data_IF_002391224023
#
_entry.id   IF_002391224023
#
_cell.length_a   1.000
_cell.length_b   1.000
_cell.length_c   1.000
_cell.angle_alpha   90.00
_cell.angle_beta   90.00
_cell.angle_gamma   90.00
#
_symmetry.space_group_name_H-M   'P 1'
#
loop_
_entity.id
_entity.type
_entity.pdbx_description
1 polymer ?
#
# COMPACT_ATOMS: atom_id res chain seq x y z
N UNK A 1 -1.10 19.23 -11.52
CA UNK A 1 -0.59 18.86 -10.78
C UNK A 1 -1.04 18.18 -9.07
N UNK A 2 -0.97 17.08 -8.71
CA UNK A 2 -1.58 16.39 -8.01
C UNK A 2 -0.81 16.75 -6.69
N UNK A 3 -1.80 16.57 -5.47
CA UNK A 3 -1.94 17.62 -4.15
C UNK A 3 -2.55 16.74 -3.08
N UNK A 4 -1.84 16.91 -1.93
CA UNK A 4 -1.77 16.13 -0.67
C UNK A 4 -3.54 16.00 -0.49
N UNK A 5 -4.62 16.50 -1.06
CA UNK A 5 -5.78 15.92 -0.49
C UNK A 5 -6.37 15.26 -1.47
N UNK A 6 -5.92 14.95 -2.71
CA UNK A 6 -6.19 13.68 -3.87
C UNK A 6 -6.04 12.47 -2.80
N UNK A 7 -7.28 11.41 -2.90
CA UNK A 7 -8.07 10.59 -2.41
C UNK A 7 -7.10 9.64 -3.03
N UNK A 8 -6.93 8.80 -2.10
CA UNK A 8 -5.45 7.55 -2.38
C UNK A 8 -6.65 5.77 -2.03
N UNK A 9 -6.60 5.31 -3.21
CA UNK A 9 -7.37 3.67 -3.20
C UNK A 9 -6.51 3.04 -2.50
N UNK A 10 -7.21 1.98 -1.59
CA UNK A 10 -6.43 0.58 -1.78
C UNK A 10 -6.62 -0.81 -2.72
N UNK A 11 -5.48 -0.86 -3.22
CA UNK A 11 -5.75 -1.99 -4.45
C UNK A 11 -5.21 -3.10 -4.23
N UNK A 12 -5.50 -4.45 -4.88
CA UNK A 12 -5.46 -5.73 -4.42
C UNK A 12 -4.38 -6.17 -5.35
N UNK A 13 -3.67 -6.90 -4.90
CA UNK A 13 -2.48 -8.14 -5.80
C UNK A 13 -3.04 -9.73 -5.15
N UNK A 14 -3.58 -10.68 -6.45
CA UNK A 14 -4.02 -11.59 -5.91
C UNK A 14 -3.30 -12.86 -6.65
N UNK A 15 -2.31 -14.00 -6.04
CA UNK A 15 -1.48 -14.34 -7.12
C UNK A 15 -1.79 -15.69 -5.93
N UNK A 16 -1.29 -16.91 -6.67
CA UNK A 16 -1.72 -18.48 -6.54
C UNK A 16 -1.86 -18.92 -6.60
N UNK A 17 -2.38 -19.82 -6.89
CA UNK A 17 -3.87 -20.81 -7.30
C UNK A 17 -3.77 -21.92 -6.93
N UNK A 18 -4.76 -23.03 -7.14
CA UNK A 18 -4.38 -24.24 -6.66
C UNK A 18 -3.33 -25.56 -7.25
N UNK A 19 -3.15 -25.10 -8.62
CA UNK A 19 -1.68 -25.28 -9.49
C UNK A 19 -0.82 -25.17 -8.97
N UNK A 20 -0.54 -23.46 -8.69
CA UNK A 20 0.44 -22.97 -8.14
C UNK A 20 0.27 -22.25 -7.06
N UNK A 21 0.07 -23.04 -5.91
CA UNK A 21 0.02 -22.86 -4.77
C UNK A 21 1.10 -21.76 -3.70
N UNK A 22 0.96 -20.58 -2.84
CA UNK A 22 2.08 -20.49 -1.99
C UNK A 22 2.74 -21.19 -0.97
N UNK A 23 3.88 -21.80 -1.28
CA UNK A 23 4.10 -22.92 -0.37
C UNK A 23 5.01 -22.02 0.87
N UNK A 24 4.40 -22.46 2.38
CA UNK A 24 5.07 -22.33 3.50
C UNK A 24 6.22 -23.09 3.88
N UNK A 25 6.71 -22.67 4.65
CA UNK A 25 7.63 -23.28 5.16
C UNK A 25 7.53 -24.41 5.78
N UNK A 26 6.30 -24.61 6.95
CA UNK A 26 5.62 -25.67 7.58
C UNK A 26 5.24 -26.84 6.52
N UNK A 27 5.46 -26.38 5.14
CA UNK A 27 4.82 -27.85 4.49
C UNK A 27 3.70 -27.33 3.82
N UNK A 28 2.77 -26.17 4.23
CA UNK A 28 1.66 -26.06 4.09
C UNK A 28 1.36 -25.19 3.26
N UNK A 29 0.40 -25.16 2.32
CA UNK A 29 0.52 -24.08 0.72
C UNK A 29 -1.46 -23.34 0.75
N UNK A 30 -1.03 -21.77 0.32
CA UNK A 30 -1.64 -21.52 0.56
C UNK A 30 -2.29 -21.44 -0.78
N UNK A 31 -3.42 -21.73 -1.77
CA UNK A 31 -4.16 -21.68 -3.28
C UNK A 31 -4.08 -20.41 -3.30
N UNK A 32 -4.75 -19.45 -2.42
CA UNK A 32 -5.16 -17.90 -2.67
C UNK A 32 -4.86 -17.22 -1.83
N UNK A 33 -3.70 -16.16 -2.15
CA UNK A 33 -3.13 -14.86 -1.44
C UNK A 33 -3.55 -13.64 -2.15
N UNK A 34 -3.85 -12.51 -1.42
CA UNK A 34 -4.17 -11.40 -1.62
C UNK A 34 -3.75 -10.53 -0.99
N UNK A 35 -2.54 -9.55 -1.02
CA UNK A 35 -2.26 -8.96 -1.04
C UNK A 35 -3.14 -7.24 -1.12
N UNK A 36 -3.19 -6.20 -0.25
CA UNK A 36 -3.74 -4.82 0.16
C UNK A 36 -2.20 -4.39 -0.03
N UNK A 37 -2.45 -3.08 -1.29
CA UNK A 37 -1.01 -2.24 -1.59
C UNK A 37 -1.90 -0.72 -1.24
N UNK A 38 -0.78 0.40 -1.50
CA UNK A 38 -1.01 1.56 -2.00
C UNK A 38 0.29 1.93 -2.67
N UNK A 39 -0.04 2.68 -3.73
CA UNK A 39 1.25 3.60 -4.52
C UNK A 39 0.85 4.62 -4.43
N UNK A 40 2.31 6.08 -4.34
CA UNK A 40 2.02 7.47 -4.25
C UNK A 40 2.85 7.82 -5.18
N UNK A 41 2.54 8.43 -5.85
CA UNK A 41 3.29 9.41 -6.60
C UNK A 41 3.60 8.53 -8.50
N UNK A 42 4.45 8.63 -9.13
CA UNK A 42 4.41 7.69 -10.18
C UNK A 42 5.97 7.42 -10.72
N UNK A 43 5.67 5.88 -10.66
CA UNK A 43 7.15 5.58 -11.19
C UNK A 43 7.77 6.41 -12.71
N UNK A 44 8.36 6.58 -12.93
CA UNK A 44 9.37 7.24 -13.89
C UNK A 44 9.49 5.93 -15.31
N UNK A 45 10.40 6.61 -16.29
CA UNK A 45 10.25 5.95 -17.46
C UNK A 45 11.02 5.12 -17.33
N UNK A 46 12.51 5.28 -16.26
CA UNK A 46 13.45 4.17 -16.31
C UNK A 46 13.26 3.52 -15.13
N UNK A 47 12.40 3.59 -14.47
CA UNK A 47 11.80 2.22 -13.36
C UNK A 47 12.97 2.57 -12.27
N UNK A 48 13.09 3.88 -11.98
CA UNK A 48 14.42 3.47 -11.18
C UNK A 48 13.96 4.77 -9.19
N UNK A 49 12.83 5.02 -9.42
CA UNK A 49 12.64 5.97 -8.50
C UNK A 49 11.62 5.31 -7.34
N UNK A 50 11.33 4.62 -7.93
CA UNK A 50 10.53 2.82 -6.65
C UNK A 50 11.15 3.07 -5.22
N UNK A 51 10.37 3.30 -3.81
CA UNK A 51 10.40 3.37 -2.74
C UNK A 51 9.42 1.96 -2.24
N UNK A 52 9.97 1.19 -2.13
CA UNK A 52 9.20 -0.06 -1.35
C UNK A 52 9.47 0.23 0.33
N UNK A 53 8.30 0.25 0.72
CA UNK A 53 8.10 0.84 1.79
C UNK A 53 7.45 -0.63 3.25
N UNK A 54 8.17 -0.79 3.58
CA UNK A 54 7.77 -1.32 4.91
C UNK A 54 6.83 -0.98 6.06
N UNK A 55 5.62 -1.49 6.23
CA UNK A 55 4.95 -0.60 7.99
C UNK A 55 5.13 -1.80 9.12
N UNK A 56 5.16 -1.51 9.97
CA UNK A 56 5.37 -1.48 11.60
C UNK A 56 4.52 -2.91 11.27
N UNK A 57 4.04 -3.14 12.77
CA UNK A 57 3.18 -4.23 13.33
C UNK A 57 1.65 -3.60 12.70
N UNK A 58 2.08 -2.78 13.62
CA UNK A 58 0.32 -2.01 13.95
C UNK A 58 0.22 -0.63 12.55
N UNK A 59 0.72 -0.70 11.93
CA UNK A 59 0.56 0.13 10.85
C UNK A 59 -0.37 -0.47 9.66
N UNK A 60 -0.39 -0.27 8.57
CA UNK A 60 -1.09 -0.64 7.30
C UNK A 60 -0.36 -0.37 5.96
N UNK A 61 -1.23 -0.95 4.59
CA UNK A 61 -0.60 -0.26 3.33
C UNK A 61 -0.61 1.31 3.26
N UNK A 62 -1.88 1.86 4.32
CA UNK A 62 -2.45 3.49 3.77
C UNK A 62 -1.34 4.12 4.57
N UNK A 63 -0.13 4.63 4.04
CA UNK A 63 0.86 5.29 4.61
C UNK A 63 0.56 7.13 4.39
N UNK A 64 -0.22 7.36 3.41
CA UNK A 64 -0.26 8.78 2.80
C UNK A 64 -1.11 9.21 2.20
N UNK A 65 -1.80 9.93 2.75
CA UNK A 65 -3.24 11.19 2.10
C UNK A 65 -4.01 10.34 2.58
N UNK A 66 -5.04 10.56 1.79
CA UNK A 66 -6.50 10.45 2.12
C UNK A 66 -7.15 8.95 1.80
N UNK A 67 -7.53 7.77 2.68
CA UNK A 67 -8.34 7.06 1.74
C UNK A 67 -9.51 7.03 2.62
N UNK A 68 -11.15 6.97 2.06
CA UNK A 68 -12.24 6.93 3.17
C UNK A 68 -12.75 5.67 3.74
N UNK A 69 -12.27 4.95 2.66
CA UNK A 69 -13.13 3.71 2.66
C UNK A 69 -11.81 2.50 2.20
N UNK A 70 -12.15 1.04 2.53
CA UNK A 70 -10.91 -0.14 2.13
C UNK A 70 -12.00 -1.00 2.03
N UNK A 71 -12.40 -2.09 0.97
CA UNK A 71 -13.20 -3.20 0.83
C UNK A 71 -12.93 -4.62 1.76
N UNK A 72 -13.83 -4.55 1.77
CA UNK A 72 -13.93 -5.99 3.05
C UNK A 72 -13.49 -5.22 4.85
N UNK A 73 -13.33 -4.03 4.51
CA UNK A 73 -13.13 -3.07 5.80
C UNK A 73 -14.05 -1.94 6.41
N UNK A 74 -15.20 -2.06 5.76
CA UNK A 74 -15.99 -0.64 5.89
C UNK A 74 -16.50 -0.53 7.22
N UNK A 75 -16.27 -1.82 8.15
CA UNK A 75 -16.80 -1.49 9.54
C UNK A 75 -15.71 -1.37 10.08
N UNK A 76 -14.96 -1.64 10.46
CA UNK A 76 -13.42 -1.17 10.96
C UNK A 76 -12.50 -0.28 10.52
N UNK A 77 -12.59 0.01 8.85
CA UNK A 77 -11.65 1.61 8.99
C UNK A 77 -12.60 2.99 9.06
N UNK A 78 -12.54 3.43 9.86
CA UNK A 78 -12.85 4.48 10.88
C UNK A 78 -12.31 6.03 10.61
N UNK A 79 -12.37 6.82 11.25
CA UNK A 79 -12.32 8.34 10.22
C UNK A 79 -10.54 8.58 11.10
N UNK A 80 -10.29 7.76 12.40
CA UNK A 80 -8.60 7.80 12.57
C UNK A 80 -8.11 6.96 11.32
N UNK A 81 -8.40 6.03 10.76
CA UNK A 81 -7.45 4.95 9.54
C UNK A 81 -7.29 5.95 7.72
N UNK A 82 -8.72 6.94 7.94
CA UNK A 82 -8.40 7.49 6.70
C UNK A 82 -7.12 8.58 6.53
N UNK A 83 -6.72 8.80 6.90
CA UNK A 83 -5.30 9.66 7.05
C UNK A 83 -4.08 8.52 7.04
N UNK A 84 -3.28 8.31 5.98
CA UNK A 84 -1.78 7.67 6.41
C UNK A 84 -1.02 7.58 7.82
N UNK A 85 -0.56 6.74 8.21
CA UNK A 85 0.42 6.72 9.14
C UNK A 85 1.39 7.66 9.08
N UNK A 86 2.12 7.76 8.12
CA UNK A 86 3.08 8.77 7.85
C UNK A 86 2.78 9.83 6.99
N UNK A 87 2.03 10.20 6.75
CA UNK A 87 1.35 11.55 6.01
C UNK A 87 2.03 12.79 6.51
N UNK A 88 3.01 12.85 6.98
CA UNK A 88 3.52 14.10 7.35
C UNK A 88 4.68 14.06 6.58
N UNK A 89 5.11 13.02 6.74
CA UNK A 89 6.16 12.16 6.12
C UNK A 89 6.33 12.03 4.53
N UNK A 90 5.44 11.63 4.05
CA UNK A 90 5.34 11.51 2.65
C UNK A 90 3.96 12.20 2.04
N UNK A 91 5.05 12.80 1.30
CA UNK A 91 3.83 13.60 0.32
C UNK A 91 4.67 14.25 -0.53
N UNK A 92 3.66 15.06 -1.55
CA UNK A 92 4.42 16.23 -2.11
C UNK A 92 5.13 17.46 -1.92
N UNK A 93 6.28 17.74 -1.57
CA UNK A 93 7.04 18.48 -1.15
C UNK A 93 7.29 18.57 0.37
N UNK A 94 7.15 16.85 0.53
CA UNK A 94 7.40 16.19 1.98
C UNK A 94 8.96 15.98 2.23
N UNK A 95 9.48 14.93 3.00
CA UNK A 95 10.74 14.28 3.19
C UNK A 95 11.17 13.38 2.30
N UNK A 96 9.96 12.48 1.65
CA UNK A 96 9.65 11.73 0.72
C UNK A 96 8.62 11.98 -0.09
N UNK A 97 9.70 13.06 -1.37
CA UNK A 97 8.94 13.77 -2.00
C UNK A 97 8.02 13.33 -3.48
N UNK A 98 6.99 13.19 -3.43
CA UNK A 98 6.26 11.86 -4.56
C UNK A 98 6.60 12.77 -5.74
N UNK A 99 6.57 14.32 -5.64
CA UNK A 99 7.60 14.26 -7.13
C UNK A 99 9.14 13.57 -7.99
N UNK A 100 9.61 13.16 -7.29
CA UNK A 100 10.59 12.42 -7.59
C UNK A 100 10.64 11.00 -7.07
N UNK A 101 9.46 10.87 -6.08
CA UNK A 101 9.85 8.82 -6.08
C UNK A 101 8.37 8.59 -5.85
N UNK A 102 8.33 7.35 -6.10
CA UNK A 102 6.98 6.68 -6.32
C UNK A 102 6.99 5.59 -5.01
N UNK A 103 6.04 5.68 -4.14
CA UNK A 103 6.10 5.27 -3.44
C UNK A 103 5.25 3.20 -2.93
N UNK A 104 5.75 2.57 -2.56
CA UNK A 104 4.75 1.31 -2.40
C UNK A 104 4.73 0.90 -0.64
N UNK A 105 3.19 0.43 -1.01
CA UNK A 105 3.48 0.16 0.66
C UNK A 105 2.50 -1.06 0.49
N UNK A 106 2.67 -2.15 1.03
CA UNK A 106 2.32 -3.28 0.91
C UNK A 106 2.16 -4.11 1.83
N UNK A 107 0.68 -4.32 2.29
CA UNK A 107 0.41 -5.22 4.10
C UNK A 107 0.77 -6.90 4.03
N UNK A 108 0.90 -7.30 4.98
CA UNK A 108 1.41 -8.40 5.00
C UNK A 108 0.49 -10.01 4.90
N UNK A 109 1.05 -10.94 4.95
CA UNK A 109 0.36 -11.99 4.90
C UNK A 109 -0.22 -12.34 6.16
#
# INVERSE_FOLDING_TARGET
MKNSTELISTQFFHFSNQDLPFQLRSGEALSQVTLAYEIYGELNARKDNAILLFHALTGSQHVAGKNPSVEGLEVTWNEECQTGWWDGFIGFDKAIDLHRYCVICVNYI
#
